data_IF_534490236031
#
_entry.id   IF_534490236031
#
_cell.length_a   1.000
_cell.length_b   1.000
_cell.length_c   1.000
_cell.angle_alpha   90.00
_cell.angle_beta   90.00
_cell.angle_gamma   90.00
#
_symmetry.space_group_name_H-M   'P 1'
#
loop_
_entity.id
_entity.type
_entity.pdbx_description
1 polymer ?
#
# COMPACT_ATOMS: atom_id res chain seq x y z
N UNK A 1 11.11 -12.23 44.75
CA UNK A 1 11.41 -10.87 43.54
C UNK A 1 11.86 -11.64 42.42
N UNK A 2 11.05 -12.21 41.28
CA UNK A 2 11.35 -13.10 40.47
C UNK A 2 11.78 -12.64 39.49
N UNK A 3 13.07 -12.34 39.11
CA UNK A 3 13.52 -11.83 37.41
C UNK A 3 13.06 -13.01 36.69
N UNK A 4 12.03 -12.68 35.44
CA UNK A 4 11.70 -13.43 34.40
C UNK A 4 12.91 -13.06 33.24
N UNK A 5 13.30 -14.40 33.04
CA UNK A 5 14.35 -14.31 31.92
C UNK A 5 13.52 -14.74 31.00
N UNK A 6 13.21 -14.18 30.34
CA UNK A 6 12.97 -13.92 28.63
C UNK A 6 14.06 -14.66 27.85
N UNK A 7 14.52 -15.84 27.71
CA UNK A 7 14.96 -16.61 26.80
C UNK A 7 15.09 -15.60 25.16
N UNK A 8 15.69 -14.76 24.80
CA UNK A 8 15.27 -13.84 23.48
C UNK A 8 15.63 -15.11 22.22
N UNK A 9 14.89 -15.96 21.69
CA UNK A 9 14.75 -16.45 20.75
C UNK A 9 15.61 -16.15 19.72
N UNK A 10 16.88 -16.56 19.08
CA UNK A 10 17.25 -15.93 18.18
C UNK A 10 16.57 -16.22 16.72
N UNK A 11 15.72 -15.50 16.03
CA UNK A 11 15.10 -15.69 14.93
C UNK A 11 16.04 -14.68 14.30
N UNK A 12 16.19 -15.31 12.92
CA UNK A 12 16.74 -14.72 11.81
C UNK A 12 15.84 -14.12 10.98
N UNK A 13 15.67 -12.50 10.93
CA UNK A 13 15.01 -12.36 9.99
C UNK A 13 15.27 -12.12 8.30
N UNK A 14 14.35 -12.58 7.09
CA UNK A 14 14.52 -12.53 6.10
C UNK A 14 14.59 -10.95 4.99
N UNK A 15 15.28 -10.54 4.36
CA UNK A 15 16.03 -9.23 3.91
C UNK A 15 14.01 -8.56 3.60
N UNK A 16 13.39 -9.19 3.60
CA UNK A 16 11.80 -8.55 3.18
C UNK A 16 11.37 -7.84 4.24
N UNK A 17 11.39 -8.69 5.28
CA UNK A 17 10.69 -8.86 6.79
C UNK A 17 11.18 -7.99 7.19
N UNK A 18 12.51 -7.38 7.85
CA UNK A 18 13.12 -6.68 7.72
C UNK A 18 13.03 -5.09 6.74
N UNK A 19 13.02 -5.27 6.06
CA UNK A 19 12.09 -3.90 5.19
C UNK A 19 10.82 -3.60 5.19
N UNK A 20 9.86 -4.70 5.72
CA UNK A 20 9.02 -3.73 5.52
C UNK A 20 9.08 -3.63 7.48
N UNK A 21 9.73 -3.90 8.68
CA UNK A 21 10.18 -3.75 9.49
C UNK A 21 10.46 -1.89 9.94
N UNK A 22 11.48 -1.82 8.50
CA UNK A 22 12.01 -0.78 8.74
C UNK A 22 11.14 0.68 7.98
N UNK A 23 10.16 -0.07 6.90
CA UNK A 23 9.80 0.91 5.88
C UNK A 23 8.69 1.75 7.47
N UNK A 24 7.67 0.64 7.67
CA UNK A 24 6.53 0.75 9.06
C UNK A 24 7.46 1.43 10.27
N UNK A 25 9.35 1.81 10.26
CA UNK A 25 9.10 2.38 11.73
C UNK A 25 8.80 1.35 12.77
N UNK A 26 8.67 0.57 12.91
CA UNK A 26 8.46 -0.54 13.48
C UNK A 26 9.47 -0.66 15.43
N UNK A 27 8.95 -0.03 16.72
CA UNK A 27 9.37 0.01 17.85
C UNK A 27 10.17 -0.82 18.24
N UNK A 28 10.21 -2.47 17.61
CA UNK A 28 11.08 -3.61 17.27
C UNK A 28 12.30 -3.23 16.79
N UNK A 29 12.77 -2.11 16.00
CA UNK A 29 14.04 -2.25 15.12
C UNK A 29 14.68 -0.97 15.98
N UNK A 30 15.66 -1.96 16.55
CA UNK A 30 16.61 -0.27 16.78
C UNK A 30 17.58 -0.25 16.03
N UNK A 31 18.06 0.85 15.29
CA UNK A 31 19.59 1.33 14.38
C UNK A 31 20.58 1.55 15.35
N UNK A 32 21.85 1.12 15.70
CA UNK A 32 23.11 1.47 16.20
C UNK A 32 24.32 1.27 15.16
N UNK A 33 24.96 2.13 15.38
CA UNK A 33 26.40 2.05 15.21
C UNK A 33 27.24 1.38 15.57
N UNK A 34 27.97 0.90 14.48
CA UNK A 34 29.24 -0.28 15.25
C UNK A 34 29.88 0.03 16.29
N UNK A 35 29.72 -0.88 16.72
CA UNK A 35 30.70 -0.26 18.47
C UNK A 35 32.17 -0.71 17.81
N UNK A 36 32.20 -1.78 17.12
CA UNK A 36 33.29 -2.65 16.89
C UNK A 36 34.61 -2.28 15.32
N UNK A 37 33.81 -1.61 14.68
CA UNK A 37 33.97 -1.08 13.11
C UNK A 37 34.49 0.34 13.37
N UNK A 38 35.66 0.69 12.97
CA UNK A 38 36.19 2.14 13.54
C UNK A 38 36.90 2.42 11.67
N UNK A 39 36.36 1.67 10.50
CA UNK A 39 36.53 2.01 9.11
C UNK A 39 35.30 3.08 8.48
N UNK A 40 36.23 4.13 8.13
CA UNK A 40 35.71 5.39 7.17
C UNK A 40 34.20 4.97 6.33
N UNK A 41 34.28 3.63 6.36
CA UNK A 41 33.47 3.55 5.17
C UNK A 41 31.79 3.04 6.01
N UNK A 42 31.83 3.27 7.71
CA UNK A 42 30.31 2.59 8.15
C UNK A 42 30.00 4.25 8.77
N UNK A 43 30.76 5.16 8.44
CA UNK A 43 30.18 6.79 8.42
C UNK A 43 28.66 6.69 8.35
N UNK A 44 28.17 6.25 7.12
CA UNK A 44 26.69 6.20 6.12
C UNK A 44 26.16 4.88 6.79
N UNK A 45 26.46 4.19 7.38
CA UNK A 45 25.64 2.86 7.84
C UNK A 45 25.27 2.65 9.11
N UNK A 46 23.88 1.84 9.30
CA UNK A 46 23.47 1.58 10.49
C UNK A 46 23.67 -0.11 10.89
N UNK A 47 23.80 -0.75 11.81
CA UNK A 47 23.45 -1.91 12.33
C UNK A 47 22.14 -2.03 12.42
N UNK A 48 21.51 -3.15 12.46
CA UNK A 48 20.09 -3.32 12.41
C UNK A 48 19.70 -4.25 13.86
N UNK A 49 19.11 -4.34 14.53
CA UNK A 49 18.81 -5.13 15.61
C UNK A 49 17.41 -5.44 15.83
N UNK A 50 16.95 -6.68 16.04
CA UNK A 50 15.59 -6.50 15.78
C UNK A 50 15.23 -7.55 17.14
N UNK A 51 14.72 -6.76 18.37
CA UNK A 51 14.13 -7.53 19.82
C UNK A 51 15.88 -7.50 20.07
N UNK A 52 16.77 -6.13 20.36
CA UNK A 52 17.78 -6.28 21.07
C UNK A 52 18.98 -7.90 20.10
N UNK A 53 18.34 -8.26 19.12
CA UNK A 53 19.27 -9.13 18.68
C UNK A 53 20.24 -8.52 16.90
N UNK A 54 21.49 -8.59 17.20
CA UNK A 54 21.96 -8.28 16.03
C UNK A 54 21.30 -8.93 14.50
N UNK A 55 20.90 -8.38 13.72
CA UNK A 55 20.87 -8.90 12.18
C UNK A 55 22.10 -8.99 11.12
N UNK A 56 22.18 -10.09 10.32
CA UNK A 56 23.10 -9.71 9.70
C UNK A 56 23.03 -9.07 8.30
N UNK A 57 22.58 -7.83 8.67
CA UNK A 57 21.93 -6.19 8.05
C UNK A 57 22.18 -5.22 8.19
N UNK A 58 22.60 -4.96 7.05
CA UNK A 58 22.85 -2.97 7.88
C UNK A 58 21.72 -2.61 6.85
N UNK A 59 21.62 -1.03 7.48
CA UNK A 59 20.87 0.19 6.63
C UNK A 59 21.72 0.98 6.38
N UNK A 60 21.86 1.68 4.98
CA UNK A 60 22.32 3.06 4.68
C UNK A 60 21.56 3.96 4.98
N UNK A 61 22.15 5.22 5.92
CA UNK A 61 21.32 6.40 6.08
C UNK A 61 21.19 7.12 5.18
N UNK A 62 21.68 7.33 4.33
CA UNK A 62 21.57 8.50 2.76
C UNK A 62 20.12 7.85 2.02
N UNK A 63 20.59 6.64 1.67
CA UNK A 63 19.22 6.16 0.34
C UNK A 63 18.45 4.93 1.18
N UNK A 64 18.67 4.48 2.63
CA UNK A 64 17.18 3.89 3.25
C UNK A 64 17.57 2.28 2.93
N UNK A 65 18.86 1.82 1.75
CA UNK A 65 18.92 0.65 1.25
C UNK A 65 19.47 -0.32 2.57
N UNK A 66 19.02 -1.84 2.41
CA UNK A 66 19.34 -2.65 3.04
C UNK A 66 20.18 -3.66 2.28
N UNK A 67 21.46 -3.40 3.40
CA UNK A 67 22.63 -4.53 2.94
C UNK A 67 22.57 -5.98 3.61
N UNK A 68 23.11 -7.02 3.12
CA UNK A 68 23.60 -8.03 4.02
C UNK A 68 25.13 -7.65 4.10
N UNK A 69 24.85 -8.45 5.66
CA UNK A 69 26.68 -7.83 6.24
C UNK A 69 26.35 -8.82 7.16
N UNK A 70 27.76 -9.87 7.37
CA UNK A 70 28.10 -10.71 7.97
C UNK A 70 29.64 -10.87 8.26
N UNK A 71 29.87 -10.78 9.46
CA UNK A 71 31.51 -11.29 9.76
C UNK A 71 32.55 -11.39 8.73
N UNK A 72 32.07 -12.41 8.55
CA UNK A 72 33.38 -12.81 7.25
C UNK A 72 32.75 -12.12 5.85
N UNK A 73 31.83 -11.17 5.71
CA UNK A 73 31.93 -10.33 4.42
C UNK A 73 32.85 -9.16 4.53
N UNK A 74 33.49 -8.54 5.63
CA UNK A 74 34.01 -7.61 6.09
C UNK A 74 33.72 -6.40 5.33
N UNK A 75 34.39 -5.45 4.38
CA UNK A 75 33.80 -4.54 3.88
C UNK A 75 33.37 -4.23 2.31
N UNK A 76 33.37 -5.32 2.17
CA UNK A 76 32.79 -5.96 0.17
C UNK A 76 31.69 -5.27 0.12
N UNK A 77 30.92 -5.52 1.02
CA UNK A 77 29.62 -4.82 0.52
C UNK A 77 29.19 -3.52 0.51
N UNK A 78 29.87 -3.05 1.63
CA UNK A 78 30.25 -1.16 1.62
C UNK A 78 30.91 -0.44 0.63
N UNK A 79 31.62 -1.12 0.41
CA UNK A 79 32.43 -0.80 -0.46
C UNK A 79 32.01 -0.87 -2.00
N UNK A 80 31.38 -1.75 -2.46
CA UNK A 80 30.44 -1.96 -3.80
C UNK A 80 29.22 -1.08 -3.70
N UNK A 81 28.80 -0.63 -2.95
CA UNK A 81 27.06 0.40 -2.41
C UNK A 81 27.74 1.71 -2.48
N UNK A 82 27.35 1.65 -4.21
CA UNK A 82 27.17 3.17 -4.43
C UNK A 82 26.12 3.66 -4.16
N UNK A 83 26.40 4.62 -2.97
CA UNK A 83 24.92 5.75 -2.49
C UNK A 83 24.65 6.59 -3.71
N UNK A 84 23.37 6.16 -4.47
CA UNK A 84 22.65 6.59 -5.37
C UNK A 84 21.25 7.15 -3.89
N UNK A 85 22.00 8.52 -3.93
CA UNK A 85 21.26 9.89 -3.40
C UNK A 85 20.50 10.09 -4.38
N UNK A 86 19.29 9.47 -4.48
CA UNK A 86 18.34 10.47 -5.66
C UNK A 86 17.84 11.63 -5.13
N UNK A 87 18.59 12.64 -5.97
CA UNK A 87 18.98 14.13 -5.26
C UNK A 87 16.87 13.85 -5.64
N UNK A 88 16.68 14.53 -4.31
CA UNK A 88 15.33 15.60 -4.28
C UNK A 88 14.95 16.57 -5.24
N UNK A 89 15.94 16.35 -6.25
CA UNK A 89 16.37 17.85 -7.31
C UNK A 89 15.70 16.96 -8.39
N UNK A 90 15.01 17.75 -9.13
CA UNK A 90 14.35 17.66 -10.54
C UNK A 90 15.81 18.24 -11.25
N UNK A 91 16.16 17.24 -11.55
CA UNK A 91 17.25 17.67 -12.58
C UNK A 91 16.75 17.50 -13.94
N UNK A 92 15.88 18.69 -14.45
CA UNK A 92 15.49 18.76 -15.37
C UNK A 92 16.73 18.62 -16.34
N UNK A 93 16.33 17.16 -17.34
CA UNK A 93 17.24 17.26 -18.19
C UNK A 93 16.46 18.12 -19.28
N UNK A 94 17.30 19.05 -19.94
CA UNK A 94 16.89 19.96 -20.61
C UNK A 94 15.94 19.23 -22.17
N UNK A 95 15.30 18.11 -21.58
CA UNK A 95 14.23 17.57 -22.86
C UNK A 95 13.38 18.83 -23.38
N UNK A 96 13.97 18.74 -24.79
CA UNK A 96 13.26 20.20 -25.56
C UNK A 96 11.18 20.18 -25.21
N UNK A 97 10.67 21.08 -24.94
CA UNK A 97 9.14 21.05 -23.97
C UNK A 97 7.77 20.20 -25.34
N UNK A 98 8.38 19.98 -26.55
CA UNK A 98 7.60 19.45 -27.21
C UNK A 98 7.32 17.95 -27.32
N UNK A 99 8.60 17.87 -26.80
CA UNK A 99 8.54 15.71 -27.16
C UNK A 99 7.78 15.16 -25.56
N UNK A 100 8.03 15.99 -24.72
CA UNK A 100 7.21 15.32 -23.20
C UNK A 100 5.77 15.48 -23.02
N UNK A 101 5.20 15.97 -23.85
CA UNK A 101 3.64 16.02 -23.60
C UNK A 101 3.19 14.81 -23.94
N UNK A 102 3.74 14.36 -25.19
CA UNK A 102 2.83 13.19 -25.70
C UNK A 102 3.43 11.75 -24.94
N UNK A 103 4.80 11.67 -24.36
CA UNK A 103 5.00 10.46 -23.36
C UNK A 103 4.38 10.74 -22.18
N UNK A 104 4.15 11.49 -21.80
CA UNK A 104 3.70 11.61 -20.04
C UNK A 104 2.24 11.80 -19.75
N UNK A 105 1.36 12.03 -21.09
CA UNK A 105 0.31 12.09 -20.78
C UNK A 105 -0.13 10.07 -20.99
N UNK A 106 0.38 9.74 -21.32
CA UNK A 106 0.16 8.11 -21.89
C UNK A 106 0.79 7.36 -20.58
N UNK A 107 1.35 7.66 -19.18
CA UNK A 107 2.09 7.13 -17.94
C UNK A 107 1.56 7.21 -16.84
N UNK A 108 1.02 8.31 -17.16
CA UNK A 108 0.25 8.55 -15.50
C UNK A 108 -0.93 7.57 -15.04
N UNK A 109 -1.73 7.20 -15.68
CA UNK A 109 -3.05 6.30 -15.41
C UNK A 109 -2.74 4.99 -15.47
N UNK A 110 -1.61 4.46 -16.43
CA UNK A 110 -1.76 3.17 -16.36
C UNK A 110 -1.44 2.31 -15.36
N UNK A 111 -2.52 1.22 -14.71
CA UNK A 111 -3.08 0.00 -13.60
C UNK A 111 -1.28 -0.97 -14.37
N UNK A 112 -0.55 -1.20 -13.54
CA UNK A 112 0.39 -2.05 -13.31
C UNK A 112 -0.43 -3.65 -14.18
N UNK A 113 0.52 -3.77 -15.51
CA UNK A 113 -0.18 -5.09 -15.90
C UNK A 113 -0.10 -6.79 -14.68
N UNK A 114 0.36 -6.69 -13.94
CA UNK A 114 0.79 -7.45 -12.87
C UNK A 114 -1.06 -6.87 -11.86
N UNK A 115 -1.22 -5.63 -11.45
CA UNK A 115 -2.40 -5.56 -10.67
C UNK A 115 -3.88 -5.53 -11.92
N UNK A 116 -3.85 -5.43 -13.20
CA UNK A 116 -4.71 -5.90 -13.96
C UNK A 116 -5.01 -7.43 -14.05
N UNK A 117 -4.30 -7.99 -14.84
CA UNK A 117 -4.40 -9.51 -14.60
C UNK A 117 -4.79 -10.04 -13.10
N UNK A 118 -4.17 -9.45 -11.81
CA UNK A 118 -5.15 -10.27 -10.41
C UNK A 118 -6.38 -9.57 -10.21
N UNK A 119 -6.64 -8.54 -10.83
CA UNK A 119 -8.27 -8.34 -10.82
C UNK A 119 -8.96 -9.29 -11.94
N UNK A 120 -8.48 -9.29 -13.06
CA UNK A 120 -9.21 -9.96 -13.98
C UNK A 120 -9.73 -11.80 -13.26
N UNK A 121 -8.27 -12.25 -12.98
CA UNK A 121 -8.63 -13.54 -11.78
C UNK A 121 -9.57 -13.02 -11.17
N UNK A 122 -9.78 -12.51 -9.96
CA UNK A 122 -10.46 -12.10 -9.44
C UNK A 122 -12.13 -11.94 -9.77
N UNK A 123 -11.94 -11.19 -10.93
CA UNK A 123 -13.33 -11.42 -11.27
C UNK A 123 -13.98 -12.29 -11.89
N UNK A 124 -12.95 -13.18 -12.35
CA UNK A 124 -13.86 -14.62 -13.19
C UNK A 124 -14.38 -15.39 -12.11
N UNK A 125 -13.37 -15.59 -11.12
CA UNK A 125 -13.40 -16.09 -9.64
C UNK A 125 -14.94 -15.79 -9.14
N UNK A 126 -15.07 -14.71 -9.08
CA UNK A 126 -16.51 -14.48 -8.70
C UNK A 126 -17.94 -14.90 -9.25
N UNK A 127 -17.44 -14.98 -10.74
CA UNK A 127 -18.62 -15.32 -11.79
C UNK A 127 -18.70 -16.71 -11.79
N UNK A 128 -17.55 -17.20 -11.90
CA UNK A 128 -17.56 -18.99 -11.49
C UNK A 128 -18.26 -19.30 -10.43
N UNK A 129 -18.13 -18.77 -9.06
CA UNK A 129 -18.57 -18.91 -7.63
C UNK A 129 -19.89 -18.62 -7.59
N UNK A 130 -20.39 -17.64 -8.18
CA UNK A 130 -21.52 -17.33 -7.43
C UNK A 130 -22.31 -17.09 -8.87
N UNK A 131 -22.12 -17.49 -9.81
CA UNK A 131 -23.01 -17.82 -11.01
C UNK A 131 -23.68 -16.44 -11.69
N UNK A 132 -22.49 -15.56 -11.35
CA UNK A 132 -23.03 -14.01 -12.34
C UNK A 132 -22.45 -13.98 -13.84
N UNK A 133 -23.20 -13.40 -14.44
CA UNK A 133 -23.19 -12.88 -16.06
C UNK A 133 -21.57 -12.26 -15.91
N UNK A 134 -20.91 -11.99 -17.07
CA UNK A 134 -19.78 -11.29 -17.20
C UNK A 134 -19.90 -9.76 -17.33
N UNK A 135 -21.00 -9.70 -17.81
CA UNK A 135 -21.70 -7.82 -17.69
C UNK A 135 -21.64 -7.20 -16.13
N UNK A 136 -21.43 -8.36 -14.99
CA UNK A 136 -21.98 -7.70 -14.03
C UNK A 136 -21.00 -7.21 -13.33
N UNK A 137 -19.69 -7.25 -13.73
CA UNK A 137 -18.38 -6.49 -13.20
C UNK A 137 -18.15 -5.28 -14.24
N UNK A 138 -18.92 -4.69 -15.34
CA UNK A 138 -18.85 -3.59 -15.80
C UNK A 138 -20.51 -2.77 -15.36
N UNK A 139 -20.78 -3.12 -14.83
CA UNK A 139 -22.50 -2.20 -13.62
C UNK A 139 -21.75 -1.21 -13.45
N UNK A 140 -22.88 -0.31 -13.50
CA UNK A 140 -22.68 0.80 -12.77
C UNK A 140 -22.72 0.92 -11.13
N UNK A 141 -23.46 0.27 -10.51
CA UNK A 141 -23.66 -0.39 -9.28
C UNK A 141 -22.64 -1.16 -8.53
N UNK A 142 -21.99 -1.84 -9.48
CA UNK A 142 -20.44 -2.90 -9.19
C UNK A 142 -19.31 -1.68 -9.03
N UNK A 143 -19.34 -1.25 -10.28
CA UNK A 143 -17.93 -0.35 -10.19
C UNK A 143 -18.11 1.24 -9.23
N UNK A 144 -19.48 1.50 -8.38
CA UNK A 144 -19.44 2.75 -7.72
C UNK A 144 -19.42 1.42 -6.59
N UNK A 145 -19.86 0.54 -5.96
CA UNK A 145 -19.13 -0.47 -5.11
C UNK A 145 -17.85 -0.19 -4.44
N UNK A 146 -17.31 -0.66 -6.07
CA UNK A 146 -15.58 -0.90 -5.85
C UNK A 146 -15.15 0.09 -5.70
N UNK A 147 -14.96 1.22 -6.31
CA UNK A 147 -14.40 2.65 -5.91
C UNK A 147 -14.51 2.83 -4.16
N UNK A 148 -16.09 2.67 -3.85
CA UNK A 148 -16.13 2.79 -2.69
C UNK A 148 -15.33 2.01 -1.47
N UNK A 149 -15.37 0.72 -2.15
CA UNK A 149 -13.52 -0.49 -0.96
C UNK A 149 -12.74 -0.33 -1.26
N UNK A 150 -12.34 0.72 -2.09
CA UNK A 150 -11.14 1.03 -2.45
C UNK A 150 -10.48 1.95 -2.10
N UNK A 151 -11.34 3.43 -1.89
CA UNK A 151 -11.54 4.31 -1.05
C UNK A 151 -11.63 4.13 0.56
N UNK A 152 -12.29 3.53 0.81
CA UNK A 152 -12.07 2.89 2.31
C UNK A 152 -10.99 2.24 3.01
N UNK A 153 -10.51 1.07 1.96
CA UNK A 153 -9.55 0.76 2.73
C UNK A 153 -7.98 1.76 2.12
N UNK A 154 -7.82 2.84 1.61
CA UNK A 154 -7.42 3.76 1.57
C UNK A 154 -6.85 4.80 2.67
N UNK A 155 -8.58 5.06 3.01
CA UNK A 155 -8.74 6.16 4.35
C UNK A 155 -8.40 4.87 5.23
N UNK A 156 -8.68 4.08 5.77
CA UNK A 156 -7.93 2.85 6.61
C UNK A 156 -7.17 1.82 6.55
N UNK A 157 -6.34 2.13 6.38
CA UNK A 157 -5.09 0.85 5.69
C UNK A 157 -5.03 -0.44 7.22
N UNK A 158 -5.51 -0.11 8.01
CA UNK A 158 -5.17 -1.32 9.11
C UNK A 158 -6.86 -1.89 9.30
N UNK A 159 -8.17 -1.29 8.01
CA UNK A 159 -9.35 -2.15 8.14
C UNK A 159 -9.44 -3.66 7.96
N UNK A 160 -8.81 -4.12 6.94
CA UNK A 160 -8.41 -5.41 6.89
C UNK A 160 -7.66 -6.26 8.10
N UNK A 161 -6.54 -5.36 8.55
CA UNK A 161 -6.01 -5.98 9.40
C UNK A 161 -7.09 -6.24 10.78
N UNK A 162 -7.99 -5.50 10.94
CA UNK A 162 -8.56 -5.18 12.21
C UNK A 162 -9.92 -6.36 11.98
N UNK A 163 -10.31 -6.07 11.15
CA UNK A 163 -11.59 -6.85 10.80
C UNK A 163 -11.50 -7.81 9.32
N UNK A 164 -12.30 -8.96 9.74
CA UNK A 164 -12.67 -9.95 8.38
C UNK A 164 -13.44 -9.03 7.23
N UNK A 165 -13.11 -9.45 6.19
CA UNK A 165 -13.77 -9.10 4.51
C UNK A 165 -15.53 -9.18 4.82
N UNK A 166 -15.55 -10.63 5.29
CA UNK A 166 -16.70 -10.85 5.84
C UNK A 166 -17.78 -10.15 6.87
N UNK A 167 -17.42 -9.42 7.79
CA UNK A 167 -17.45 -8.64 8.68
C UNK A 167 -17.88 -7.08 7.84
N UNK A 168 -16.82 -7.19 7.21
CA UNK A 168 -16.89 -5.36 6.78
C UNK A 168 -18.19 -5.70 5.83
N UNK A 169 -18.20 -6.46 4.96
CA UNK A 169 -19.22 -6.24 4.17
C UNK A 169 -21.01 -6.28 5.26
N UNK A 170 -22.02 -5.37 4.72
CA UNK A 170 -23.35 -5.34 5.49
C UNK A 170 -24.27 -7.48 4.84
N UNK A 171 -24.73 -8.04 5.95
CA UNK A 171 -25.76 -9.16 5.87
C UNK A 171 -26.68 -8.77 4.66
N UNK A 172 -27.39 -9.62 3.99
CA UNK A 172 -28.28 -9.44 2.54
C UNK A 172 -29.81 -8.95 3.26
N UNK A 173 -29.79 -9.08 4.61
CA UNK A 173 -30.97 -8.67 5.13
C UNK A 173 -30.95 -7.05 5.54
N UNK A 174 -29.66 -6.65 6.10
CA UNK A 174 -29.73 -5.22 6.17
C UNK A 174 -29.38 -3.99 4.92
N UNK A 175 -29.32 -4.65 4.16
CA UNK A 175 -29.69 -4.20 2.10
C UNK A 175 -31.12 -4.73 2.09
N UNK A 176 -31.78 -5.35 2.18
CA UNK A 176 -32.80 -5.28 2.48
C UNK A 176 -33.89 -4.43 3.19
N UNK A 177 -33.73 -4.30 4.11
CA UNK A 177 -34.24 -2.94 4.78
C UNK A 177 -33.81 -2.22 4.76
N UNK A 178 -32.80 -1.66 4.22
CA UNK A 178 -32.02 -0.14 3.50
C UNK A 178 -32.47 0.16 2.24
N UNK A 179 -32.91 -1.17 1.46
CA UNK A 179 -33.17 -0.81 0.15
C UNK A 179 -34.55 0.34 -0.01
N UNK A 180 -35.41 0.20 1.43
CA UNK A 180 -36.78 0.49 1.09
C UNK A 180 -36.26 2.00 1.10
N UNK A 181 -35.91 2.25 2.51
CA UNK A 181 -35.15 4.10 2.73
C UNK A 181 -34.71 4.56 1.03
N UNK A 182 -33.72 3.76 0.65
CA UNK A 182 -32.85 4.48 -0.23
C UNK A 182 -34.24 4.75 -2.02
N UNK A 183 -34.70 3.70 -1.49
CA UNK A 183 -35.94 4.09 -2.86
C UNK A 183 -36.73 5.44 -2.64
N UNK A 184 -37.35 5.43 -1.42
CA UNK A 184 -38.02 6.68 -0.89
C UNK A 184 -37.47 7.59 -1.21
N UNK A 185 -36.15 8.17 -0.72
CA UNK A 185 -35.02 9.39 -0.65
C UNK A 185 -35.45 9.69 -2.26
N UNK A 186 -34.51 8.74 -3.54
CA UNK A 186 -34.73 8.92 -4.66
C UNK A 186 -36.28 9.20 -5.40
N UNK A 187 -36.97 8.42 -4.84
CA UNK A 187 -38.82 9.27 -5.46
C UNK A 187 -38.74 10.38 -4.81
N UNK A 188 -38.05 10.83 -3.29
CA UNK A 188 -39.12 12.33 -3.03
C UNK A 188 -37.61 13.21 -4.19
N UNK A 189 -36.44 12.90 -4.16
CA UNK A 189 -35.76 13.62 -4.93
C UNK A 189 -36.34 14.00 -6.44
N UNK A 190 -37.06 12.99 -7.13
CA UNK A 190 -37.82 12.99 -8.43
C UNK A 190 -38.66 13.30 -8.32
N UNK A 191 -39.75 13.60 -7.14
CA UNK A 191 -40.46 14.19 -7.18
C UNK A 191 -40.31 15.92 -7.20
N UNK A 192 -39.19 16.02 -5.98
CA UNK A 192 -39.26 17.69 -6.46
C UNK A 192 -38.33 18.08 -7.54
N UNK A 193 -37.94 17.52 -8.60
CA UNK A 193 -37.26 17.65 -10.01
C UNK A 193 -38.63 17.83 -10.36
N UNK A 194 -39.76 17.15 -10.60
CA UNK A 194 -40.90 17.19 -11.32
C UNK A 194 -41.62 18.52 -11.46
N UNK A 195 -41.93 18.97 -9.29
CA UNK A 195 -42.59 19.98 -9.32
C UNK A 195 -41.78 21.10 -9.93
N UNK A 196 -40.90 21.19 -9.94
CA UNK A 196 -39.45 22.21 -10.30
C UNK A 196 -39.28 22.48 -11.35
N UNK A 197 -39.54 21.42 -12.78
CA UNK A 197 -39.69 21.41 -13.85
C UNK A 197 -41.01 22.42 -14.21
N UNK A 198 -42.07 22.17 -13.99
CA UNK A 198 -43.67 22.29 -14.14
C UNK A 198 -43.46 23.71 -13.45
N UNK A 199 -43.00 24.33 -12.66
CA UNK A 199 -43.18 25.88 -12.18
C UNK A 199 -42.14 26.35 -13.55
N UNK A 200 -41.17 26.26 -14.30
CA UNK A 200 -40.26 26.48 -15.14
C UNK A 200 -41.05 26.39 -16.30
N UNK A 201 -42.09 25.90 -16.86
CA UNK A 201 -42.91 25.68 -18.09
C UNK A 201 -44.04 26.89 -18.35
N UNK A 202 -44.43 27.53 -17.08
CA UNK A 202 -45.40 28.41 -17.58
C UNK A 202 -45.26 29.95 -17.57
N UNK A 203 -43.79 30.12 -17.54
CA UNK A 203 -43.06 31.51 -18.08
C UNK A 203 -43.29 31.57 -19.30
#
# INVERSE_FOLDING_TARGET
MSASETATIKKNYTKQEIKILVDANDPLITLSKPTLFTSSHWSNFSQISVNSVLQNFILCEKNKCILKHTSSSGTNALSKHKCKIEPNSKSQQLITPHLLSDLNKSQKNKVPPAIKQRITTASLEYCVLDSRPFEQVSGVGFVSLAKTLIQTGTHHPNILRITSVEKLLPHPSTLSRNLEQMYNEQKSQLAGICTSLESYTIT
#
